data_IF_953368604785
#
_entry.id   IF_953368604785
#
_cell.length_a   1.000
_cell.length_b   1.000
_cell.length_c   1.000
_cell.angle_alpha   90.00
_cell.angle_beta   90.00
_cell.angle_gamma   90.00
#
_symmetry.space_group_name_H-M   'P 1'
#
loop_
_entity.id
_entity.type
_entity.pdbx_description
1 polymer ?
#
# COMPACT_ATOMS: atom_id res chain seq x y z
N UNK A 1 20.01 20.92 0.19
CA UNK A 1 19.62 20.51 1.62
C UNK A 1 19.63 19.46 2.27
N UNK A 2 20.54 19.04 3.86
CA UNK A 2 20.42 18.02 4.41
C UNK A 2 18.88 17.71 5.39
N UNK A 3 18.22 17.18 4.90
CA UNK A 3 17.11 16.77 5.97
C UNK A 3 17.68 15.86 7.32
N UNK A 4 16.86 15.75 8.41
CA UNK A 4 17.09 15.42 9.53
C UNK A 4 16.34 14.27 9.71
N UNK A 5 16.97 12.87 9.73
CA UNK A 5 16.60 12.14 9.65
C UNK A 5 17.06 11.47 11.18
N UNK A 6 17.47 11.84 12.18
CA UNK A 6 18.73 10.98 13.10
C UNK A 6 17.63 11.71 14.38
N UNK A 7 17.12 12.96 14.41
CA UNK A 7 15.88 12.89 15.72
C UNK A 7 14.91 12.08 15.73
N UNK A 8 14.95 11.70 16.75
CA UNK A 8 13.67 10.76 17.56
C UNK A 8 12.72 12.16 17.34
N UNK A 9 11.38 11.60 16.81
CA UNK A 9 9.99 12.30 17.00
C UNK A 9 8.95 11.26 18.09
N UNK A 10 8.86 12.15 19.57
CA UNK A 10 7.73 11.45 20.23
C UNK A 10 6.41 11.15 19.34
N UNK A 11 5.90 10.01 18.97
CA UNK A 11 4.25 10.18 18.43
C UNK A 11 3.11 9.22 19.34
N UNK A 12 3.95 9.36 20.23
CA UNK A 12 2.67 8.43 21.52
C UNK A 12 2.15 9.77 21.93
N UNK A 13 0.66 9.39 22.07
CA UNK A 13 -0.46 10.58 21.97
C UNK A 13 -0.48 11.74 21.45
N UNK A 14 -0.58 11.47 20.13
CA UNK A 14 -0.74 12.33 19.14
C UNK A 14 -2.01 11.46 18.22
N UNK A 15 -2.48 10.30 18.49
CA UNK A 15 -3.38 9.93 17.75
C UNK A 15 -3.20 8.94 16.48
N UNK A 16 -1.52 9.03 16.82
CA UNK A 16 -0.93 8.16 16.33
C UNK A 16 -1.23 5.95 16.30
N UNK A 17 -1.73 5.75 15.06
CA UNK A 17 -2.51 4.49 15.26
C UNK A 17 -1.45 3.67 15.11
N UNK A 18 0.25 3.43 14.91
CA UNK A 18 1.00 2.57 15.03
C UNK A 18 1.45 2.53 16.38
N UNK A 19 1.66 4.18 17.22
CA UNK A 19 2.08 4.11 18.54
C UNK A 19 1.10 4.21 19.75
N UNK A 20 0.04 4.25 19.95
CA UNK A 20 -0.78 4.76 20.47
C UNK A 20 -2.14 3.41 20.56
N UNK A 21 -2.17 2.54 19.37
CA UNK A 21 -2.86 1.28 19.70
C UNK A 21 -1.95 0.17 20.00
N UNK A 22 -0.77 0.00 20.54
CA UNK A 22 -0.17 -1.06 20.70
C UNK A 22 -0.66 -2.16 21.85
N UNK A 23 -1.72 -1.28 22.56
CA UNK A 23 -2.05 -2.22 23.64
C UNK A 23 -3.26 -2.99 23.43
N UNK A 24 -3.93 -2.42 22.57
CA UNK A 24 -4.78 -3.04 21.75
C UNK A 24 -4.68 -4.41 21.13
N UNK A 25 -3.49 -4.11 20.43
CA UNK A 25 -2.89 -5.33 19.40
C UNK A 25 -2.27 -5.98 19.57
N UNK A 26 -0.98 -5.50 20.92
CA UNK A 26 -0.21 -6.37 21.48
C UNK A 26 -0.34 -6.76 22.78
N UNK A 27 -1.37 -5.88 23.60
CA UNK A 27 -1.67 -6.41 25.04
C UNK A 27 -0.43 -5.87 25.89
N UNK A 28 0.49 -4.98 25.66
CA UNK A 28 1.40 -4.34 25.73
C UNK A 28 1.77 -3.13 25.32
N UNK A 29 2.72 -2.50 26.12
CA UNK A 29 3.13 -0.71 25.26
C UNK A 29 4.03 -0.42 25.20
N UNK A 30 5.12 -1.65 25.84
CA UNK A 30 6.75 -1.65 25.78
C UNK A 30 7.69 -2.19 24.36
N UNK A 31 6.19 -2.34 23.14
CA UNK A 31 6.93 -2.60 22.54
C UNK A 31 7.85 -1.25 21.09
N UNK A 32 8.13 -1.85 20.39
CA UNK A 32 8.66 -1.14 19.33
C UNK A 32 7.71 -1.46 18.19
N UNK A 33 7.18 -0.76 17.22
CA UNK A 33 5.73 -0.88 16.69
C UNK A 33 6.56 -0.84 15.61
N UNK A 34 6.63 -1.90 14.70
CA UNK A 34 6.93 -2.23 13.44
C UNK A 34 5.83 -2.67 12.66
N UNK A 35 4.92 -2.40 12.77
CA UNK A 35 3.50 -3.39 12.21
C UNK A 35 2.89 -2.45 10.99
N UNK A 36 2.63 -1.16 10.99
CA UNK A 36 2.68 0.17 10.37
C UNK A 36 3.72 0.62 9.54
N UNK A 37 3.45 0.87 7.84
CA UNK A 37 4.96 1.17 7.48
C UNK A 37 5.03 2.58 7.45
N UNK A 38 4.27 3.41 8.38
CA UNK A 38 4.32 4.81 8.47
C UNK A 38 5.64 4.99 9.30
N UNK A 39 6.57 6.07 8.29
CA UNK A 39 8.12 6.67 8.81
C UNK A 39 7.75 7.45 10.03
N UNK A 40 9.05 7.09 11.34
CA UNK A 40 8.58 7.83 11.95
C UNK A 40 10.09 9.01 11.96
N UNK A 41 10.09 9.62 10.96
CA UNK A 41 10.79 10.21 10.42
C UNK A 41 10.13 11.66 9.82
N UNK A 42 10.77 13.13 10.54
CA UNK A 42 9.90 14.18 10.07
C UNK A 42 10.18 14.51 8.46
N UNK A 43 8.73 14.85 7.88
CA UNK A 43 8.37 15.30 6.45
C UNK A 43 9.52 16.28 5.91
N UNK A 44 10.30 15.94 4.86
CA UNK A 44 10.98 17.12 3.97
C UNK A 44 9.99 18.55 4.10
N UNK A 45 10.75 19.37 4.69
CA UNK A 45 10.25 20.72 4.88
C UNK A 45 9.42 21.25 3.53
N UNK A 46 9.82 20.90 2.77
CA UNK A 46 8.83 21.42 1.42
C UNK A 46 7.49 20.63 1.04
N UNK A 47 7.15 19.39 1.65
CA UNK A 47 5.96 18.78 1.92
C UNK A 47 5.02 19.43 3.01
N UNK A 48 5.93 20.02 4.09
CA UNK A 48 5.36 20.34 5.27
C UNK A 48 4.83 22.16 4.85
N UNK A 49 5.42 22.83 4.21
CA UNK A 49 5.15 24.04 3.68
C UNK A 49 3.70 23.72 2.68
N UNK A 50 3.88 23.40 1.67
CA UNK A 50 2.59 22.53 0.64
C UNK A 50 1.63 22.72 1.41
N UNK A 51 1.94 21.91 2.55
CA UNK A 51 0.28 21.43 3.38
C UNK A 51 -0.21 22.33 4.08
N UNK A 52 0.98 23.09 4.88
CA UNK A 52 0.82 24.70 5.66
C UNK A 52 -0.06 25.36 4.88
N UNK A 53 0.31 25.68 3.52
CA UNK A 53 -0.08 26.89 2.34
C UNK A 53 -1.32 26.48 2.02
N UNK A 54 -1.69 25.43 1.70
CA UNK A 54 -3.20 24.55 1.58
C UNK A 54 -4.42 24.46 2.80
N UNK A 55 -3.66 24.54 3.71
CA UNK A 55 -4.54 24.37 5.03
C UNK A 55 -4.44 25.85 5.14
N UNK A 56 -3.94 27.11 5.29
CA UNK A 56 -4.05 28.45 5.33
C UNK A 56 -5.20 29.31 4.44
N UNK A 57 -5.45 28.24 2.98
CA UNK A 57 -7.09 28.70 2.22
C UNK A 57 -8.32 27.89 3.21
N UNK A 58 -9.21 29.20 3.76
CA UNK A 58 -10.18 29.06 4.49
C UNK A 58 -11.25 27.52 3.86
N UNK A 59 -11.18 27.56 2.73
CA UNK A 59 -12.40 27.17 1.79
C UNK A 59 -11.77 26.11 1.72
N UNK A 60 -12.19 24.64 1.68
CA UNK A 60 -12.04 23.39 1.87
C UNK A 60 -13.15 22.21 0.94
N UNK A 61 -13.12 22.89 -0.34
CA UNK A 61 -14.13 22.25 -1.05
C UNK A 61 -13.52 21.26 -2.25
N UNK A 62 -14.30 20.76 -3.20
CA UNK A 62 -13.72 19.62 -3.85
C UNK A 62 -12.35 20.39 -4.46
N UNK A 63 -11.75 19.02 -4.83
CA UNK A 63 -10.48 19.93 -5.32
C UNK A 63 -9.63 18.95 -6.88
N UNK A 64 -9.41 19.27 -7.76
CA UNK A 64 -9.08 18.48 -9.12
C UNK A 64 -7.25 18.42 -8.82
N UNK A 65 -7.45 18.07 -9.34
CA UNK A 65 -5.94 17.19 -9.75
C UNK A 65 -5.49 18.12 -11.16
N UNK A 66 -4.35 18.73 -11.28
CA UNK A 66 -3.88 19.63 -12.45
C UNK A 66 -2.66 18.94 -13.03
N UNK A 67 -2.29 18.95 -14.18
CA UNK A 67 -0.98 18.75 -15.04
C UNK A 67 0.03 18.44 -14.31
N UNK A 68 0.58 19.93 -12.90
CA UNK A 68 1.90 19.47 -12.30
C UNK A 68 1.61 18.01 -11.61
N UNK A 69 0.67 17.52 -10.92
CA UNK A 69 0.28 16.41 -10.34
C UNK A 69 0.42 15.39 -10.86
N UNK A 70 0.23 15.55 -12.34
CA UNK A 70 0.41 14.06 -13.53
C UNK A 70 1.96 13.82 -13.99
N UNK A 71 2.80 15.27 -14.39
CA UNK A 71 3.98 15.43 -14.29
C UNK A 71 4.96 14.78 -13.32
N UNK A 72 4.69 14.76 -11.87
CA UNK A 72 4.95 14.49 -10.91
C UNK A 72 5.22 13.20 -10.79
N UNK A 73 4.33 12.50 -11.18
CA UNK A 73 3.67 10.68 -10.80
C UNK A 73 4.30 10.34 -12.47
N UNK A 74 4.52 10.74 -13.67
CA UNK A 74 5.04 10.23 -14.93
C UNK A 74 6.71 10.25 -14.82
N UNK A 75 6.90 11.82 -13.89
CA UNK A 75 8.40 11.79 -13.82
C UNK A 75 9.31 10.72 -12.95
N UNK A 76 8.50 10.72 -11.65
CA UNK A 76 8.83 9.66 -10.92
C UNK A 76 8.88 8.33 -11.08
N UNK A 77 8.07 7.91 -11.82
CA UNK A 77 8.13 6.25 -12.31
C UNK A 77 9.30 6.27 -13.58
N UNK A 78 9.22 7.22 -14.00
CA UNK A 78 10.33 7.28 -15.59
C UNK A 78 11.75 7.29 -15.35
N UNK A 79 12.10 7.96 -13.95
CA UNK A 79 13.10 8.80 -13.33
C UNK A 79 13.84 7.38 -12.25
N UNK A 80 12.83 6.61 -11.43
CA UNK A 80 13.42 5.80 -10.37
C UNK A 80 12.73 4.09 -11.01
N UNK A 81 12.06 4.16 -12.01
CA UNK A 81 11.85 2.74 -12.69
C UNK A 81 12.17 2.68 -13.94
N UNK A 82 12.63 3.60 -14.74
CA UNK A 82 12.60 3.20 -16.42
C UNK A 82 11.26 3.12 -16.80
N UNK A 83 9.86 3.28 -16.39
CA UNK A 83 8.85 2.96 -16.48
C UNK A 83 7.99 4.45 -17.08
N UNK A 84 7.75 4.28 -18.74
CA UNK A 84 6.77 5.29 -19.48
C UNK A 84 5.40 5.60 -19.13
N UNK A 85 4.94 5.88 -19.10
CA UNK A 85 3.59 5.70 -18.72
C UNK A 85 2.98 7.66 -19.39
N UNK A 86 1.66 7.24 -20.06
CA UNK A 86 1.01 8.29 -20.72
C UNK A 86 -0.26 9.24 -19.65
N UNK A 87 -0.45 10.02 -19.71
CA UNK A 87 -1.37 10.71 -19.01
C UNK A 87 -3.08 9.97 -19.28
N UNK A 88 -3.24 9.27 -20.39
CA UNK A 88 -4.24 8.38 -20.16
C UNK A 88 -4.42 7.27 -19.60
N UNK A 89 -3.08 6.70 -19.31
CA UNK A 89 -2.86 5.48 -18.82
C UNK A 89 -2.90 5.33 -17.11
N UNK A 90 -3.40 6.92 -16.63
CA UNK A 90 -3.15 6.89 -15.15
C UNK A 90 -4.75 7.18 -14.52
N UNK A 91 -5.10 6.43 -13.93
CA UNK A 91 -6.61 6.15 -13.50
C UNK A 91 -6.18 6.79 -12.21
N UNK A 92 -6.96 7.71 -10.69
CA UNK A 92 -7.03 7.66 -9.82
C UNK A 92 -8.24 6.98 -9.10
N UNK A 93 -7.51 6.59 -8.00
CA UNK A 93 -8.37 5.46 -7.26
C UNK A 93 -8.84 6.13 -5.63
N UNK A 94 -8.93 6.94 -4.99
CA UNK A 94 -9.18 6.94 -3.66
C UNK A 94 -9.86 5.82 -2.91
N UNK A 95 -9.64 6.00 -1.51
CA UNK A 95 -9.05 6.77 -1.21
C UNK A 95 -7.24 5.52 -0.76
N UNK A 96 -7.18 4.96 -1.62
CA UNK A 96 -6.08 3.74 -1.90
C UNK A 96 -6.06 3.23 -2.47
N UNK A 97 -5.15 1.93 -2.10
CA UNK A 97 -4.55 0.84 -3.11
C UNK A 97 -5.09 -0.53 -2.70
N UNK A 98 -5.78 -0.99 -1.47
CA UNK A 98 -6.69 -1.79 -1.25
C UNK A 98 -8.18 -1.34 -1.95
N UNK A 99 -8.36 0.22 -1.99
CA UNK A 99 -9.65 0.58 -2.74
C UNK A 99 -9.73 -0.18 -4.06
N UNK A 100 -8.60 0.48 -4.92
CA UNK A 100 -8.82 0.34 -5.90
C UNK A 100 -8.11 -1.20 -6.39
N UNK A 101 -8.00 -2.17 -5.62
CA UNK A 101 -7.30 -3.63 -6.01
C UNK A 101 -8.83 -4.23 -5.50
N UNK A 102 -9.78 -3.44 -4.88
CA UNK A 102 -11.15 -4.21 -4.73
C UNK A 102 -11.69 -4.36 -5.68
N UNK A 103 -12.00 -3.01 -6.16
CA UNK A 103 -12.34 -2.86 -7.77
C UNK A 103 -12.10 -3.43 -8.84
N UNK A 104 -10.92 -3.42 -8.48
CA UNK A 104 -10.23 -4.40 -9.76
C UNK A 104 -11.19 -5.99 -9.30
N UNK A 105 -10.69 -6.39 -8.64
CA UNK A 105 -11.17 -7.74 -8.15
C UNK A 105 -12.65 -7.53 -8.46
N UNK A 106 -13.84 -7.08 -8.64
CA UNK A 106 -15.00 -7.07 -8.58
C UNK A 106 -14.88 -6.93 -9.75
N UNK A 107 -14.13 -6.21 -10.84
CA UNK A 107 -14.04 -6.30 -12.21
C UNK A 107 -14.15 -7.54 -12.75
N UNK A 108 -12.85 -7.86 -12.43
CA UNK A 108 -12.35 -9.08 -13.00
C UNK A 108 -12.93 -10.57 -12.62
N UNK A 109 -13.62 -10.40 -11.62
CA UNK A 109 -13.44 -12.13 -10.68
C UNK A 109 -14.92 -11.67 -10.37
N UNK A 110 -15.99 -13.07 -10.06
CA UNK A 110 -17.16 -13.12 -9.36
C UNK A 110 -17.11 -13.61 -7.91
N UNK A 111 -18.32 -13.57 -6.94
CA UNK A 111 -18.33 -14.51 -6.29
C UNK A 111 -18.09 -16.01 -6.89
N UNK A 112 -16.82 -16.30 -5.90
CA UNK A 112 -16.71 -18.02 -5.74
C UNK A 112 -15.26 -17.85 -7.03
N UNK A 113 -14.56 -17.58 -7.48
CA UNK A 113 -13.96 -17.40 -8.42
C UNK A 113 -12.61 -17.04 -6.94
N UNK A 114 -11.42 -17.93 -7.71
CA UNK A 114 -10.38 -18.12 -7.06
C UNK A 114 -9.15 -17.11 -7.28
N UNK A 115 -8.53 -16.64 -6.31
CA UNK A 115 -7.67 -15.45 -6.57
C UNK A 115 -6.30 -16.10 -5.31
N UNK A 116 -4.96 -16.00 -6.14
CA UNK A 116 -3.97 -16.31 -5.36
C UNK A 116 -3.29 -14.93 -4.66
N UNK A 117 -2.64 -15.26 -3.56
CA UNK A 117 -1.86 -14.23 -2.96
C UNK A 117 -0.96 -14.95 -2.23
N UNK A 118 0.62 -14.85 -2.56
CA UNK A 118 2.01 -15.07 -2.24
C UNK A 118 1.50 -15.33 -0.35
N UNK A 119 2.37 -15.82 0.08
CA UNK A 119 2.48 -16.09 1.83
C UNK A 119 3.11 -15.66 2.29
N UNK A 120 4.41 -15.24 3.18
CA UNK A 120 3.32 -14.23 3.95
C UNK A 120 3.03 -12.53 3.12
N UNK A 121 2.43 -12.10 3.53
CA UNK A 121 2.28 -11.11 2.57
C UNK A 121 1.17 -10.09 3.57
N UNK A 122 1.07 -8.80 3.00
CA UNK A 122 0.14 -7.73 3.99
C UNK A 122 -1.33 -8.54 4.16
N UNK A 123 -1.84 -8.24 5.42
CA UNK A 123 -3.02 -9.39 5.75
C UNK A 123 -4.26 -8.51 5.05
N UNK A 124 -4.59 -6.92 4.46
CA UNK A 124 -5.47 -6.52 4.08
C UNK A 124 -5.70 -6.88 2.38
N UNK A 125 -5.13 -7.68 2.14
CA UNK A 125 -5.15 -8.29 0.59
C UNK A 125 -5.96 -9.91 0.54
N UNK A 126 -5.64 -10.52 1.79
CA UNK A 126 -6.27 -11.27 2.54
C UNK A 126 -7.69 -11.13 2.28
N UNK A 127 -8.31 -10.50 3.21
CA UNK A 127 -9.38 -9.56 3.48
C UNK A 127 -10.18 -8.99 2.26
N UNK A 128 -9.91 -8.40 1.49
CA UNK A 128 -10.23 -7.86 0.24
C UNK A 128 -10.74 -8.99 -0.69
N UNK A 129 -10.13 -10.18 -0.54
CA UNK A 129 -9.95 -11.29 -1.38
C UNK A 129 -11.16 -12.18 -0.71
N UNK A 130 -11.28 -12.60 0.59
CA UNK A 130 -12.35 -13.35 1.21
C UNK A 130 -13.86 -12.44 1.97
N UNK A 131 -13.66 -11.51 2.13
CA UNK A 131 -14.69 -10.59 2.63
C UNK A 131 -15.32 -9.72 1.29
N UNK A 132 -14.61 -10.02 0.03
CA UNK A 132 -15.49 -9.76 -1.08
C UNK A 132 -15.87 -11.31 -1.87
N UNK A 133 -16.05 -12.16 -1.04
CA UNK A 133 -16.68 -13.50 -1.18
C UNK A 133 -16.04 -14.15 -2.01
N UNK A 134 -14.37 -13.70 -2.71
CA UNK A 134 -13.64 -15.15 -3.25
C UNK A 134 -13.50 -15.78 -2.66
N UNK A 135 -12.52 -16.56 -3.49
CA UNK A 135 -11.71 -17.85 -2.64
C UNK A 135 -10.01 -17.66 -2.60
N UNK A 136 -9.97 -17.56 -1.65
CA UNK A 136 -8.20 -17.59 -1.19
C UNK A 136 -7.75 -18.41 -1.51
N UNK A 137 -6.21 -18.49 -2.56
CA UNK A 137 -5.87 -19.32 -2.77
C UNK A 137 -4.03 -18.92 -2.79
N UNK A 138 -3.64 -19.56 -1.51
CA UNK A 138 -2.08 -18.95 -1.26
C UNK A 138 -1.10 -20.11 -1.38
N UNK A 139 -0.59 -19.09 -1.51
CA UNK A 139 1.16 -19.97 -2.31
C UNK A 139 2.66 -19.32 -1.85
N UNK A 140 2.79 -20.44 -0.90
CA UNK A 140 3.66 -19.95 0.43
C UNK A 140 4.91 -19.35 -0.11
N UNK A 141 5.59 -18.38 0.02
CA UNK A 141 7.14 -17.94 -0.18
C UNK A 141 8.29 -19.00 0.12
N UNK A 142 9.12 -19.13 -0.11
CA UNK A 142 10.32 -20.32 0.30
C UNK A 142 11.35 -19.09 0.56
N UNK A 143 11.65 -19.69 1.52
CA UNK A 143 12.86 -18.86 2.47
C UNK A 143 13.94 -19.76 1.80
N UNK A 144 15.04 -18.91 1.32
CA UNK A 144 16.56 -19.52 0.75
C UNK A 144 17.07 -18.37 0.57
N UNK A 145 18.49 -18.59 1.28
CA UNK A 145 19.58 -17.88 1.28
C UNK A 145 19.38 -16.46 1.85
N UNK A 146 18.61 -15.93 2.88
CA UNK A 146 18.20 -15.12 3.84
C UNK A 146 17.46 -14.51 2.68
N UNK A 147 16.56 -14.90 1.97
CA UNK A 147 15.45 -13.74 1.11
C UNK A 147 14.54 -14.93 0.97
N UNK A 148 13.19 -14.02 0.79
CA UNK A 148 12.18 -15.19 0.23
C UNK A 148 11.97 -15.13 -1.25
N UNK A 149 11.70 -16.43 -1.81
CA UNK A 149 11.20 -16.60 -3.58
C UNK A 149 10.04 -17.07 -3.71
N UNK A 150 9.62 -16.98 -4.79
CA UNK A 150 8.57 -17.27 -5.32
C UNK A 150 8.68 -18.99 -5.37
N UNK A 151 7.66 -19.79 -5.31
CA UNK A 151 7.45 -20.76 -5.28
C UNK A 151 6.69 -21.27 -6.93
N UNK A 152 7.61 -21.16 -7.94
CA UNK A 152 6.70 -20.84 -9.36
C UNK A 152 6.09 -22.55 -9.70
N UNK A 153 6.60 -23.73 -9.54
CA UNK A 153 6.22 -24.88 -9.23
C UNK A 153 4.78 -24.91 -8.66
N UNK A 154 4.19 -24.53 -7.39
CA UNK A 154 3.80 -24.33 -6.70
C UNK A 154 2.36 -23.40 -6.88
N UNK A 155 3.09 -21.79 -7.65
CA UNK A 155 2.17 -21.24 -8.49
C UNK A 155 1.28 -21.64 -9.33
N UNK A 156 1.99 -22.36 -10.16
CA UNK A 156 1.79 -22.53 -11.55
C UNK A 156 0.98 -24.03 -11.23
N UNK A 157 1.09 -25.00 -10.52
CA UNK A 157 -0.18 -25.78 -10.17
C UNK A 157 -1.46 -25.17 -9.79
N UNK A 158 -1.48 -24.07 -8.92
CA UNK A 158 -2.55 -23.57 -8.46
C UNK A 158 -3.18 -22.96 -9.28
N UNK A 159 -2.58 -22.19 -10.46
CA UNK A 159 -3.06 -21.41 -11.56
C UNK A 159 -3.83 -22.35 -12.15
N UNK A 160 -3.35 -23.39 -13.03
CA UNK A 160 -3.90 -24.22 -13.67
C UNK A 160 -5.18 -24.68 -13.15
N UNK A 161 -5.82 -24.75 -11.93
CA UNK A 161 -6.79 -25.14 -10.54
C UNK A 161 -7.84 -23.98 -10.93
N UNK A 162 -7.75 -23.39 -11.81
CA UNK A 162 -8.41 -21.86 -12.04
C UNK A 162 -8.76 -20.95 -11.52
N UNK A 163 -7.15 -20.82 -10.50
CA UNK A 163 -7.04 -19.03 -10.61
C UNK A 163 -7.59 -18.04 -11.55
N UNK A 164 -7.90 -16.91 -10.93
CA UNK A 164 -8.14 -15.92 -12.47
C UNK A 164 -8.13 -14.66 -12.23
N UNK A 165 -6.91 -14.04 -10.86
CA UNK A 165 -6.19 -13.29 -10.62
C UNK A 165 -4.98 -13.88 -9.61
N UNK A 166 -3.67 -13.57 -9.77
CA UNK A 166 -2.90 -12.84 -8.88
C UNK A 166 -2.71 -11.99 -8.29
N UNK A 167 -2.57 -11.66 -7.27
CA UNK A 167 -2.44 -10.53 -6.17
C UNK A 167 -0.80 -10.29 -5.97
N UNK A 168 0.04 -9.51 -6.44
CA UNK A 168 1.43 -9.53 -6.05
C UNK A 168 1.42 -7.82 -5.26
N UNK A 169 2.42 -8.23 -4.18
CA UNK A 169 2.90 -6.93 -3.48
C UNK A 169 4.34 -6.84 -3.62
#
# INVERSE_FOLDING_TARGET
MRYDFDTPINRRNTFSFKWDCDMDYFGRDDVIPMWVADMDFACAPCVVEAVQKRAAHPVYGYGMRQQPYYDAVMGWLKKRHGFEVNYEHLAFAPPGVIYALNVMLRILTKPGDRVMVPMPNYDPLFDMVTRGGRKLVETPLVWKDGRYTFDFADMEAKAASGVKVLVLS
#
